data_IF_556724231320
#
_entry.id   IF_556724231320
#
_cell.length_a   1.000
_cell.length_b   1.000
_cell.length_c   1.000
_cell.angle_alpha   90.00
_cell.angle_beta   90.00
_cell.angle_gamma   90.00
#
_symmetry.space_group_name_H-M   'P 1'
#
loop_
_entity.id
_entity.type
_entity.pdbx_description
1 polymer ?
#
# COMPACT_ATOMS: atom_id res chain seq x y z
N UNK A 1 10.84 -1.01 -29.22
CA UNK A 1 12.43 -1.27 -29.63
C UNK A 1 13.03 -0.37 -28.32
N UNK A 2 12.09 0.21 -27.46
CA UNK A 2 12.86 1.48 -26.65
C UNK A 2 12.67 0.57 -25.32
N UNK A 3 12.19 -0.04 -24.92
CA UNK A 3 11.65 -0.61 -23.53
C UNK A 3 12.77 -1.91 -23.41
N UNK A 4 13.34 -2.74 -24.36
CA UNK A 4 14.54 -3.52 -24.12
C UNK A 4 15.30 -3.44 -23.37
N UNK A 5 16.55 -2.55 -23.34
CA UNK A 5 17.33 -2.42 -22.28
C UNK A 5 16.66 -2.16 -20.94
N UNK A 6 16.32 -1.25 -20.56
CA UNK A 6 14.94 -1.18 -18.87
C UNK A 6 14.97 -2.51 -18.83
N UNK A 7 13.59 -3.22 -19.55
CA UNK A 7 13.87 -4.71 -19.34
C UNK A 7 14.53 -5.90 -18.40
N UNK A 8 15.79 -5.68 -19.78
CA UNK A 8 16.87 -6.57 -19.62
C UNK A 8 17.39 -6.18 -18.35
N UNK A 9 17.86 -5.05 -18.01
CA UNK A 9 18.54 -4.37 -16.92
C UNK A 9 17.72 -4.55 -15.25
N UNK A 10 16.21 -4.68 -15.90
CA UNK A 10 15.20 -5.54 -14.26
C UNK A 10 15.55 -7.03 -14.07
N UNK A 11 16.00 -7.63 -14.59
CA UNK A 11 16.04 -8.94 -14.83
C UNK A 11 17.22 -9.22 -13.57
N UNK A 12 18.44 -7.81 -13.63
CA UNK A 12 19.86 -8.19 -12.77
C UNK A 12 19.09 -7.66 -11.04
N UNK A 13 18.10 -6.98 -10.54
CA UNK A 13 17.71 -6.87 -9.62
C UNK A 13 16.92 -8.62 -8.65
N UNK A 14 16.35 -9.10 -9.91
CA UNK A 14 15.68 -10.14 -9.25
C UNK A 14 16.64 -11.10 -8.44
N UNK A 15 17.87 -11.28 -8.51
CA UNK A 15 18.10 -12.15 -7.48
C UNK A 15 18.60 -11.63 -6.28
N UNK A 16 19.03 -10.40 -6.00
CA UNK A 16 19.32 -9.38 -4.70
C UNK A 16 17.67 -9.72 -4.13
N UNK A 17 16.77 -8.90 -4.37
CA UNK A 17 15.74 -8.86 -3.92
C UNK A 17 15.15 -10.06 -3.75
N UNK A 18 15.05 -11.20 -4.21
CA UNK A 18 14.28 -12.64 -3.69
C UNK A 18 15.37 -12.72 -2.71
N UNK A 19 16.52 -12.80 -2.26
CA UNK A 19 17.76 -12.94 -0.91
C UNK A 19 16.99 -12.26 0.06
N UNK A 20 16.83 -10.66 -0.62
CA UNK A 20 16.41 -9.83 0.85
C UNK A 20 15.31 -9.97 1.15
N UNK A 21 14.32 -10.65 0.91
CA UNK A 21 13.17 -11.24 0.82
C UNK A 21 13.35 -12.26 2.33
N UNK A 22 14.07 -13.67 1.74
CA UNK A 22 14.36 -14.27 2.37
C UNK A 22 14.68 -13.75 3.48
N UNK A 23 16.02 -12.80 3.91
CA UNK A 23 16.68 -12.43 5.25
C UNK A 23 15.69 -11.67 6.15
N UNK A 24 14.33 -10.54 5.49
CA UNK A 24 13.67 -9.69 5.72
C UNK A 24 12.93 -10.96 6.62
N UNK A 25 11.88 -11.81 5.99
CA UNK A 25 11.26 -12.82 6.58
C UNK A 25 11.71 -13.60 7.09
N UNK A 26 13.01 -14.11 7.68
CA UNK A 26 13.76 -14.29 8.49
C UNK A 26 14.10 -13.72 10.07
N UNK A 27 14.24 -12.37 9.88
CA UNK A 27 14.19 -11.61 10.99
C UNK A 27 13.06 -11.26 11.58
N UNK A 28 12.04 -11.27 10.17
CA UNK A 28 10.31 -10.77 11.14
C UNK A 28 10.19 -11.91 11.95
N UNK A 29 10.55 -13.32 11.73
CA UNK A 29 9.99 -14.31 12.25
C UNK A 29 10.71 -14.80 13.45
N UNK A 30 12.07 -14.22 13.93
CA UNK A 30 12.98 -13.91 15.12
C UNK A 30 11.85 -12.76 15.95
N UNK A 31 11.04 -12.23 15.52
CA UNK A 31 11.02 -10.59 16.42
C UNK A 31 11.49 -9.51 16.04
N UNK A 32 12.52 -9.77 14.74
CA UNK A 32 13.55 -8.77 14.92
C UNK A 32 13.54 -7.66 14.08
N UNK A 33 12.38 -7.25 14.16
CA UNK A 33 11.56 -5.98 12.88
C UNK A 33 12.57 -5.46 12.89
N UNK A 34 13.75 -4.50 13.69
CA UNK A 34 14.52 -3.59 13.80
C UNK A 34 15.17 -3.76 12.52
N UNK A 35 15.82 -4.94 12.50
CA UNK A 35 16.88 -5.20 11.39
C UNK A 35 16.43 -5.67 10.34
N UNK A 36 15.38 -5.89 9.92
CA UNK A 36 14.62 -5.79 8.82
C UNK A 36 14.36 -4.58 8.22
N UNK A 37 13.67 -3.86 9.49
CA UNK A 37 13.82 -2.17 8.93
C UNK A 37 14.75 -1.73 8.40
N UNK A 38 15.45 -1.41 9.03
CA UNK A 38 16.70 -0.83 8.89
C UNK A 38 17.45 -1.40 7.62
N UNK A 39 17.39 -2.98 6.95
CA UNK A 39 17.78 -3.19 5.44
C UNK A 39 16.91 -2.29 4.87
N UNK A 40 15.34 -2.15 5.03
CA UNK A 40 14.82 -2.09 3.83
C UNK A 40 14.75 -0.17 3.79
N UNK A 41 15.60 0.41 5.05
CA UNK A 41 15.41 2.14 4.66
C UNK A 41 17.21 2.14 4.03
N UNK A 42 18.27 1.28 4.27
CA UNK A 42 19.23 1.12 3.47
C UNK A 42 19.25 1.15 1.98
N UNK A 43 18.39 0.41 1.30
CA UNK A 43 18.01 0.25 0.22
C UNK A 43 17.18 1.30 -0.26
N UNK A 44 16.77 1.94 0.03
CA UNK A 44 15.68 3.22 -0.28
C UNK A 44 16.52 4.20 -0.01
N UNK A 45 17.54 4.83 0.83
CA UNK A 45 18.35 5.42 0.93
C UNK A 45 19.51 5.20 -0.29
N UNK A 46 20.33 4.02 -0.22
CA UNK A 46 21.18 3.85 -1.33
C UNK A 46 19.96 4.25 -2.67
N UNK A 47 19.07 3.61 -3.12
CA UNK A 47 18.44 4.19 -4.07
C UNK A 47 18.20 5.01 -4.74
N UNK A 48 17.65 6.39 -3.43
CA UNK A 48 17.64 7.64 -3.84
C UNK A 48 19.11 8.26 -4.27
N UNK A 49 19.68 7.56 -3.16
CA UNK A 49 21.22 8.40 -3.57
C UNK A 49 21.58 8.00 -4.80
N UNK A 50 22.22 7.15 -5.15
CA UNK A 50 22.09 6.66 -6.70
C UNK A 50 21.35 7.03 -7.64
N UNK A 51 20.22 6.55 -7.92
CA UNK A 51 19.07 7.38 -8.66
C UNK A 51 19.36 8.75 -8.92
N UNK A 52 19.43 9.61 -7.87
CA UNK A 52 20.21 11.21 -7.98
C UNK A 52 20.94 11.66 -8.82
N UNK A 53 22.58 10.87 -8.37
CA UNK A 53 23.40 10.62 -8.60
C UNK A 53 23.75 10.61 -10.43
N UNK A 54 23.15 9.36 -10.73
CA UNK A 54 22.93 8.81 -12.11
C UNK A 54 22.55 9.68 -12.92
N UNK A 55 21.14 10.33 -12.42
CA UNK A 55 20.51 10.59 -13.26
C UNK A 55 21.22 12.21 -13.59
N UNK A 56 21.92 12.89 -12.39
CA UNK A 56 22.41 14.06 -12.73
C UNK A 56 23.41 14.28 -13.97
N UNK A 57 24.48 12.93 -14.31
CA UNK A 57 25.18 12.67 -14.99
C UNK A 57 25.49 12.09 -15.92
N UNK A 58 24.04 11.35 -16.27
CA UNK A 58 23.55 10.84 -17.51
C UNK A 58 21.95 11.17 -18.21
N UNK A 59 21.64 12.30 -17.63
CA UNK A 59 20.07 12.85 -18.39
C UNK A 59 20.15 13.46 -19.34
N UNK A 60 21.05 13.75 -20.02
CA UNK A 60 21.77 14.42 -21.51
C UNK A 60 21.57 13.20 -22.37
N UNK A 61 21.72 12.02 -22.23
CA UNK A 61 21.90 10.54 -22.90
C UNK A 61 20.53 10.02 -23.16
N UNK A 62 19.04 10.87 -23.30
CA UNK A 62 18.30 10.62 -23.60
C UNK A 62 17.36 9.86 -22.32
N UNK A 63 16.11 9.70 -22.86
CA UNK A 63 14.94 8.54 -22.16
C UNK A 63 15.21 7.03 -21.84
N UNK A 64 16.16 6.65 -22.97
CA UNK A 64 15.94 5.21 -22.39
C UNK A 64 17.45 4.88 -21.59
N UNK A 65 18.45 5.77 -21.41
CA UNK A 65 19.31 5.69 -20.69
C UNK A 65 18.89 5.95 -19.45
N UNK A 66 18.45 7.22 -19.40
CA UNK A 66 18.00 7.39 -18.05
C UNK A 66 16.55 6.81 -17.53
N UNK A 67 15.79 5.85 -17.81
CA UNK A 67 14.74 4.83 -17.39
C UNK A 67 16.03 3.95 -17.07
N UNK A 68 16.90 3.02 -18.13
CA UNK A 68 17.33 2.50 -17.65
C UNK A 68 18.86 2.63 -16.80
N UNK A 69 19.24 3.66 -16.04
CA UNK A 69 20.02 4.29 -15.02
C UNK A 69 18.87 4.05 -13.55
N UNK A 70 17.86 4.32 -13.78
CA UNK A 70 17.35 4.21 -12.21
C UNK A 70 17.10 2.96 -12.36
N UNK A 71 16.59 2.51 -13.20
CA UNK A 71 16.60 0.46 -12.62
C UNK A 71 18.08 0.22 -12.26
N UNK A 72 19.20 0.70 -12.73
CA UNK A 72 20.32 0.25 -11.99
C UNK A 72 20.25 0.73 -10.88
N UNK A 73 19.75 1.68 -10.23
CA UNK A 73 19.98 2.35 -8.90
C UNK A 73 18.92 1.63 -7.96
N UNK A 74 17.67 1.11 -8.41
CA UNK A 74 16.96 0.25 -8.00
C UNK A 74 17.79 -0.97 -6.95
N UNK A 75 18.62 -1.83 -8.35
CA UNK A 75 20.09 -2.76 -8.66
C UNK A 75 21.26 -2.62 -7.36
N UNK A 76 21.28 -1.43 -7.68
CA UNK A 76 22.38 -1.33 -6.01
C UNK A 76 21.61 -0.79 -4.73
N UNK A 77 20.57 -0.37 -4.96
CA UNK A 77 19.58 -0.40 -3.79
C UNK A 77 19.68 -1.50 -2.85
N UNK A 78 18.89 -2.80 -4.05
CA UNK A 78 19.43 -4.33 -3.37
C UNK A 78 20.58 -4.85 -3.12
N UNK A 79 21.40 -4.65 -4.12
CA UNK A 79 23.17 -5.37 -3.53
C UNK A 79 23.47 -4.42 -2.03
N UNK A 80 23.21 -2.99 -1.63
CA UNK A 80 24.00 -2.42 -0.66
C UNK A 80 22.73 -3.50 0.73
N UNK A 81 21.37 -3.38 0.60
CA UNK A 81 20.68 -3.65 1.47
C UNK A 81 20.91 -5.48 2.09
N UNK A 82 21.35 -6.04 0.84
CA UNK A 82 21.96 -7.82 0.98
C UNK A 82 23.26 -7.59 1.83
N UNK A 83 23.97 -6.70 1.44
CA UNK A 83 25.38 -6.72 2.14
C UNK A 83 25.18 -6.11 3.92
N UNK A 84 24.10 -5.47 3.75
CA UNK A 84 23.68 -5.31 5.50
C UNK A 84 23.04 -6.52 5.84
N UNK A 85 22.75 -7.07 5.51
CA UNK A 85 21.61 -8.34 5.88
C UNK A 85 22.96 -9.41 5.90
N UNK A 86 23.64 -10.06 5.29
CA UNK A 86 24.87 -10.71 5.15
C UNK A 86 25.82 -10.06 6.31
N UNK A 87 25.84 -9.14 6.98
CA UNK A 87 26.84 -8.89 7.81
C UNK A 87 25.64 -8.86 8.95
N UNK A 88 24.68 -8.73 9.42
CA UNK A 88 23.99 -8.65 10.54
C UNK A 88 23.55 -10.85 10.63
N UNK A 89 23.14 -11.10 9.57
CA UNK A 89 23.08 -12.53 9.60
C UNK A 89 24.10 -13.50 10.65
N UNK A 90 25.46 -12.99 10.31
CA UNK A 90 26.71 -13.78 10.49
C UNK A 90 26.68 -13.88 12.62
N UNK A 91 25.94 -12.58 12.80
CA UNK A 91 26.46 -12.62 14.52
C UNK A 91 24.59 -12.98 15.11
N UNK A 92 23.80 -13.95 14.31
CA UNK A 92 22.84 -14.28 14.78
C UNK A 92 22.62 -15.84 14.52
N UNK A 93 23.02 -16.02 13.48
CA UNK A 93 23.26 -17.50 13.54
C UNK A 93 24.42 -18.44 14.22
N UNK A 94 23.85 -18.55 15.88
CA UNK A 94 24.55 -19.42 16.36
C UNK A 94 23.38 -20.89 16.02
N UNK A 95 24.17 -22.08 15.36
CA UNK A 95 23.37 -23.14 15.27
C UNK A 95 23.23 -23.81 16.10
N UNK A 96 21.76 -23.78 16.45
CA UNK A 96 21.08 -25.12 17.23
C UNK A 96 20.66 -26.17 16.19
N UNK A 97 21.63 -26.96 16.54
CA UNK A 97 21.45 -28.75 16.10
C UNK A 97 20.30 -29.07 17.12
N UNK A 98 18.56 -29.00 16.46
CA UNK A 98 17.91 -29.10 16.53
C UNK A 98 16.88 -29.86 15.27
N UNK A 99 17.24 -31.51 15.18
CA UNK A 99 16.82 -32.59 14.63
C UNK A 99 14.84 -32.85 14.40
N UNK A 100 14.94 -31.72 14.51
CA UNK A 100 12.75 -31.35 14.36
C UNK A 100 12.62 -32.04 12.99
N UNK A 101 11.63 -32.89 12.63
CA UNK A 101 11.50 -33.14 10.98
C UNK A 101 11.47 -31.86 10.02
N UNK A 102 12.29 -31.48 9.38
CA UNK A 102 12.89 -30.50 8.69
C UNK A 102 11.90 -30.75 7.59
N UNK A 103 11.26 -31.74 6.72
CA UNK A 103 10.86 -31.97 5.99
C UNK A 103 9.13 -31.74 6.12
N UNK A 104 8.50 -31.76 7.10
CA UNK A 104 7.14 -31.30 7.63
C UNK A 104 6.55 -29.69 7.59
N UNK A 105 8.30 -29.34 8.17
CA UNK A 105 8.25 -27.82 8.03
C UNK A 105 8.24 -27.25 6.71
N UNK A 106 8.96 -27.68 5.85
CA UNK A 106 9.88 -27.30 4.72
C UNK A 106 8.26 -27.65 3.70
N UNK A 107 7.63 -28.66 3.98
CA UNK A 107 6.42 -28.90 3.28
C UNK A 107 4.79 -27.78 3.54
N UNK A 108 5.13 -27.56 5.11
CA UNK A 108 4.07 -26.25 5.43
C UNK A 108 4.73 -25.27 5.05
N UNK A 109 5.98 -24.62 4.68
CA UNK A 109 6.46 -23.66 4.56
C UNK A 109 5.96 -23.11 2.61
N UNK A 110 6.58 -24.31 2.01
CA UNK A 110 6.37 -23.92 0.62
C UNK A 110 4.75 -24.10 0.43
N UNK A 111 3.56 -24.83 0.93
CA UNK A 111 2.43 -25.06 0.76
C UNK A 111 1.86 -23.43 1.18
N UNK A 112 2.16 -22.64 2.32
CA UNK A 112 1.96 -21.19 2.66
C UNK A 112 3.00 -20.42 1.74
N UNK A 113 3.92 -20.39 1.11
CA UNK A 113 4.55 -19.66 0.06
C UNK A 113 3.51 -19.84 -0.95
N UNK A 114 3.78 -20.60 -1.61
CA UNK A 114 3.08 -21.01 -2.77
C UNK A 114 1.76 -20.07 -3.15
N UNK A 115 0.73 -20.23 -2.46
CA UNK A 115 -0.12 -19.59 -1.92
C UNK A 115 -0.08 -17.87 -2.32
N UNK A 116 0.75 -17.52 -1.66
CA UNK A 116 1.15 -15.93 -1.33
C UNK A 116 1.97 -16.25 -2.61
N UNK A 117 2.68 -16.44 -3.16
CA UNK A 117 3.05 -15.83 -4.40
C UNK A 117 2.39 -16.21 -5.39
N UNK A 118 1.15 -16.96 -5.88
CA UNK A 118 0.12 -17.15 -6.35
C UNK A 118 -0.55 -15.59 -6.58
N UNK A 119 -0.84 -15.43 -5.10
CA UNK A 119 -1.81 -14.27 -4.81
C UNK A 119 -1.02 -13.28 -5.62
N UNK A 120 -0.11 -12.86 -5.47
CA UNK A 120 0.83 -11.79 -6.07
C UNK A 120 1.10 -11.95 -7.39
N UNK A 121 1.39 -12.74 -8.08
CA UNK A 121 1.21 -13.33 -9.55
C UNK A 121 -0.47 -12.79 -10.36
N UNK A 122 -1.30 -13.60 -9.33
CA UNK A 122 -2.78 -12.99 -10.19
C UNK A 122 -2.78 -11.67 -10.13
N UNK A 123 -2.46 -10.76 -9.12
CA UNK A 123 -2.69 -9.50 -8.88
C UNK A 123 -1.53 -8.89 -9.97
N UNK A 124 -0.42 -9.05 -10.29
CA UNK A 124 0.42 -8.18 -10.97
C UNK A 124 -0.06 -8.90 -12.46
N UNK A 125 -0.42 -9.54 -12.92
CA UNK A 125 -0.90 -10.08 -14.09
C UNK A 125 -2.20 -8.89 -14.52
N UNK A 126 -3.07 -8.69 -13.52
CA UNK A 126 -3.97 -7.86 -13.92
C UNK A 126 -3.19 -6.13 -14.16
N UNK A 127 -2.18 -5.88 -13.39
CA UNK A 127 -1.78 -4.53 -13.30
C UNK A 127 -1.42 -4.56 -15.35
N UNK A 128 -0.59 -6.16 -15.31
CA UNK A 128 0.18 -6.39 -16.96
C UNK A 128 -1.25 -6.07 -18.03
N UNK A 129 -2.64 -6.41 -18.06
CA UNK A 129 -3.59 -6.90 -18.49
C UNK A 129 -3.96 -5.65 -18.38
N UNK A 130 -4.52 -4.69 -17.60
CA UNK A 130 -5.02 -3.39 -17.66
C UNK A 130 -4.75 -2.62 -18.69
N UNK A 131 -3.54 -1.55 -18.75
CA UNK A 131 -3.42 -1.17 -19.90
C UNK A 131 -3.90 -1.83 -21.26
N UNK A 132 -3.60 -3.01 -21.74
CA UNK A 132 -3.70 -3.81 -23.00
C UNK A 132 -5.32 -4.01 -22.91
N UNK A 133 -6.03 -3.97 -22.06
CA UNK A 133 -7.50 -4.07 -22.00
C UNK A 133 -7.95 -2.72 -22.26
N UNK A 134 -7.79 -2.13 -21.67
CA UNK A 134 -7.93 -0.33 -21.61
C UNK A 134 -7.74 0.21 -22.62
N UNK A 135 -6.62 -0.13 -23.74
CA UNK A 135 -6.34 0.55 -24.77
C UNK A 135 -6.71 -0.24 -26.10
N UNK A 136 -7.04 -1.53 -26.20
CA UNK A 136 -8.13 -2.24 -26.86
C UNK A 136 -9.28 -1.79 -27.12
N UNK A 137 -10.06 -1.07 -25.81
CA UNK A 137 -11.21 -0.93 -25.95
C UNK A 137 -11.46 0.25 -26.35
N UNK A 138 -10.50 1.50 -26.17
CA UNK A 138 -10.43 2.69 -26.42
C UNK A 138 -10.35 2.82 -27.75
N UNK A 139 -9.26 2.21 -28.41
CA UNK A 139 -9.10 2.04 -29.65
C UNK A 139 -10.37 1.60 -30.26
N UNK A 140 -11.57 0.71 -30.37
CA UNK A 140 -12.47 0.62 -30.67
C UNK A 140 -13.48 1.59 -31.30
N UNK A 141 -13.55 2.42 -30.03
CA UNK A 141 -14.06 3.28 -30.32
C UNK A 141 -13.57 4.77 -30.88
N UNK A 142 -12.29 4.85 -31.88
CA UNK A 142 -11.90 5.31 -32.22
C UNK A 142 -10.92 6.41 -31.61
N UNK A 143 -10.79 6.66 -30.30
CA UNK A 143 -10.29 7.25 -29.36
C UNK A 143 -8.29 7.40 -30.24
N UNK A 144 -7.66 8.24 -30.19
CA UNK A 144 -6.26 8.31 -30.40
C UNK A 144 -5.62 7.95 -29.37
N UNK A 145 -4.41 7.21 -29.90
CA UNK A 145 -3.10 6.59 -28.52
C UNK A 145 -2.85 7.54 -28.24
N UNK A 146 -2.71 8.57 -28.12
CA UNK A 146 -2.14 9.95 -28.09
C UNK A 146 -2.86 10.01 -26.78
N UNK A 147 -4.24 10.28 -27.17
CA UNK A 147 -5.08 9.89 -25.71
C UNK A 147 -5.55 9.57 -24.80
N UNK A 148 -5.49 8.21 -25.13
CA UNK A 148 -5.47 7.04 -24.67
C UNK A 148 -4.11 7.15 -23.44
N UNK A 149 -3.24 7.22 -23.93
CA UNK A 149 -2.13 7.36 -22.80
C UNK A 149 -1.95 8.55 -21.98
N UNK A 150 -2.57 9.67 -22.77
CA UNK A 150 -2.77 10.62 -21.89
C UNK A 150 -4.10 10.60 -20.39
N UNK A 151 -4.90 9.70 -20.69
CA UNK A 151 -6.20 9.33 -19.88
C UNK A 151 -5.47 8.31 -18.93
N UNK A 152 -4.79 7.39 -19.07
CA UNK A 152 -4.04 6.42 -18.56
C UNK A 152 -3.17 6.74 -17.45
N UNK A 153 -1.95 8.00 -18.20
CA UNK A 153 -1.42 8.62 -17.00
C UNK A 153 -1.99 9.49 -15.94
N UNK A 154 -3.43 10.42 -16.32
CA UNK A 154 -3.97 10.74 -15.74
C UNK A 154 -4.20 10.29 -14.02
N UNK A 155 -4.14 8.66 -13.96
CA UNK A 155 -4.93 7.72 -12.93
C UNK A 155 -3.43 7.27 -12.47
N UNK A 156 -2.75 6.50 -13.34
CA UNK A 156 -1.80 5.64 -12.90
C UNK A 156 -0.29 6.72 -12.55
N UNK A 157 -0.38 7.56 -13.13
CA UNK A 157 0.99 8.68 -13.21
C UNK A 157 0.59 9.96 -11.93
N UNK A 158 -0.39 10.17 -11.88
CA UNK A 158 -0.39 11.54 -11.04
C UNK A 158 -1.49 11.18 -9.97
N UNK A 159 -2.92 10.48 -10.70
CA UNK A 159 -4.00 10.41 -9.47
C UNK A 159 -3.64 8.96 -8.30
N UNK A 160 -3.02 8.18 -8.49
CA UNK A 160 -3.19 7.05 -7.95
C UNK A 160 -1.63 7.04 -6.64
N UNK A 161 -0.55 7.69 -6.92
CA UNK A 161 0.48 7.79 -6.37
C UNK A 161 0.30 8.82 -5.58
N UNK A 162 -0.58 9.88 -6.00
CA UNK A 162 -0.66 10.92 -5.26
C UNK A 162 -1.77 10.59 -3.47
N UNK A 163 -2.86 10.15 -4.38
CA UNK A 163 -3.87 9.20 -3.31
C UNK A 163 -3.46 8.31 -2.40
N UNK A 164 -2.69 7.49 -2.74
CA UNK A 164 -1.75 6.08 -2.18
C UNK A 164 -0.32 6.43 -0.98
N UNK A 165 -0.22 8.06 -1.43
CA UNK A 165 1.15 8.64 -0.55
C UNK A 165 1.43 8.12 0.47
N UNK A 166 0.65 7.95 1.42
CA UNK A 166 0.94 7.65 3.05
C UNK A 166 0.69 6.19 3.34
N UNK A 167 0.19 5.11 2.01
CA UNK A 167 0.08 3.97 2.36
C UNK A 167 1.00 3.16 2.83
N UNK A 168 2.38 3.93 2.87
CA UNK A 168 3.41 2.42 3.45
C UNK A 168 3.25 2.65 5.41
N UNK A 169 2.79 3.42 5.91
CA UNK A 169 2.14 3.35 7.50
C UNK A 169 1.42 2.60 7.37
N UNK A 170 0.09 1.99 6.81
CA UNK A 170 -0.62 0.90 7.03
C UNK A 170 0.22 -0.33 6.60
N UNK A 171 1.15 -0.29 5.59
CA UNK A 171 1.94 -1.34 5.43
C UNK A 171 3.26 -2.06 6.77
N UNK A 172 3.19 -1.24 7.16
CA UNK A 172 4.56 -0.91 8.53
C UNK A 172 3.87 -1.36 9.47
N UNK A 173 2.90 -0.48 9.74
CA UNK A 173 1.78 -1.98 11.09
C UNK A 173 1.19 -3.26 10.73
N UNK A 174 0.86 -3.43 9.58
CA UNK A 174 0.65 -4.97 8.76
C UNK A 174 1.53 -5.74 9.47
N UNK A 175 2.76 -5.14 8.89
CA UNK A 175 4.15 -5.90 9.20
C UNK A 175 4.47 -6.54 10.67
N UNK A 176 4.28 -5.74 11.58
CA UNK A 176 4.25 -5.75 13.06
C UNK A 176 3.62 -6.29 13.67
N UNK A 177 2.17 -6.22 12.59
CA UNK A 177 1.18 -7.32 13.46
C UNK A 177 1.17 -8.92 13.52
N UNK A 178 1.88 -8.81 12.31
CA UNK A 178 1.83 -10.72 11.92
C UNK A 178 2.17 -11.67 13.14
N UNK A 179 3.36 -11.47 13.31
CA UNK A 179 4.05 -12.35 14.05
C UNK A 179 3.19 -12.23 15.61
N UNK A 180 2.43 -11.08 15.94
CA UNK A 180 2.28 -10.62 17.62
C UNK A 180 0.78 -11.63 16.90
N UNK A 181 0.02 -11.14 16.58
CA UNK A 181 -1.22 -12.61 16.02
C UNK A 181 -1.16 -13.22 16.02
N UNK A 182 0.14 -14.33 15.13
CA UNK A 182 0.57 -15.61 14.87
C UNK A 182 0.34 -16.26 16.27
N UNK A 183 1.18 -15.64 17.12
CA UNK A 183 1.74 -16.11 18.56
C UNK A 183 0.53 -16.70 19.48
N UNK A 184 -0.69 -15.37 19.20
CA UNK A 184 -1.43 -15.45 20.05
C UNK A 184 -2.91 -16.14 19.89
N UNK A 185 -2.91 -16.60 18.46
CA UNK A 185 -4.06 -16.80 17.59
C UNK A 185 -5.06 -16.20 17.59
N UNK A 186 -6.47 -17.13 17.99
CA UNK A 186 -7.75 -16.41 18.51
C UNK A 186 -8.39 -15.72 19.60
N UNK A 187 -7.29 -14.93 19.96
CA UNK A 187 -7.27 -14.70 21.15
C UNK A 187 -8.10 -13.12 21.60
N UNK A 188 -8.64 -12.92 22.43
CA UNK A 188 -9.01 -11.34 22.89
C UNK A 188 -7.47 -10.34 22.38
N UNK A 189 -6.25 -10.83 22.53
CA UNK A 189 -5.50 -9.58 22.37
C UNK A 189 -5.10 -9.58 20.99
N UNK A 190 -5.56 -10.55 19.92
CA UNK A 190 -5.49 -10.26 19.01
C UNK A 190 -6.29 -9.50 18.47
N UNK A 191 -8.21 -9.37 18.83
CA UNK A 191 -8.74 -9.02 18.56
C UNK A 191 -8.17 -7.28 18.68
N UNK A 192 -8.25 -6.94 19.89
CA UNK A 192 -7.68 -5.70 20.48
C UNK A 192 -6.90 -5.01 19.74
N UNK A 193 -5.57 -6.00 19.54
CA UNK A 193 -4.26 -5.24 18.53
C UNK A 193 -4.46 -5.06 17.00
N UNK A 194 -5.84 -5.70 16.47
CA UNK A 194 -6.64 -5.44 14.95
C UNK A 194 -7.32 -4.21 15.48
N UNK A 195 -8.28 -3.70 15.78
CA UNK A 195 -9.05 -3.06 16.06
C UNK A 195 -7.86 -1.91 16.09
N UNK A 196 -6.97 -1.89 17.26
CA UNK A 196 -6.57 -0.77 17.04
C UNK A 196 -5.67 -0.46 16.33
N UNK A 197 -4.58 -1.25 15.46
CA UNK A 197 -4.16 -1.19 13.81
C UNK A 197 -4.85 -0.27 13.09
N UNK A 198 -6.25 -1.04 12.80
CA UNK A 198 -7.02 0.08 11.83
C UNK A 198 -7.34 1.42 11.81
N UNK A 199 -7.83 1.72 13.47
CA UNK A 199 -7.74 2.97 13.95
C UNK A 199 -6.27 3.90 13.24
N UNK A 200 -5.30 3.55 13.92
CA UNK A 200 -3.86 3.92 13.42
C UNK A 200 -3.85 4.37 12.11
N UNK A 201 -4.03 2.70 11.59
CA UNK A 201 -4.15 2.97 10.29
C UNK A 201 -4.90 4.27 9.06
N UNK A 202 -6.49 4.25 9.84
CA UNK A 202 -7.34 5.42 9.49
C UNK A 202 -6.80 6.79 9.53
N UNK A 203 -5.52 7.02 10.64
CA UNK A 203 -5.05 8.47 10.99
C UNK A 203 -4.59 9.26 9.25
N UNK A 204 -3.29 8.98 8.77
CA UNK A 204 -2.68 9.32 7.49
C UNK A 204 -3.68 9.43 6.63
N UNK A 205 -4.70 8.42 6.65
CA UNK A 205 -5.54 8.05 4.98
C UNK A 205 -6.39 9.40 5.48
N UNK A 206 -7.25 9.91 6.50
CA UNK A 206 -8.05 10.84 6.60
C UNK A 206 -7.45 12.08 6.42
N UNK A 207 -5.99 12.15 7.10
CA UNK A 207 -5.61 13.49 6.91
C UNK A 207 -4.76 13.75 5.45
N UNK A 208 -4.76 12.76 4.26
CA UNK A 208 -4.50 12.95 3.23
C UNK A 208 -6.05 13.03 2.18
N UNK A 209 -6.84 12.13 2.73
CA UNK A 209 -8.01 12.04 2.00
C UNK A 209 -8.72 13.16 2.09
N UNK A 210 -8.61 14.24 3.20
CA UNK A 210 -9.68 15.90 3.25
C UNK A 210 -8.54 16.74 2.45
N UNK A 211 -7.23 16.38 2.94
CA UNK A 211 -6.23 17.64 2.05
C UNK A 211 -6.80 17.47 0.84
N UNK A 212 -6.66 16.20 0.24
CA UNK A 212 -6.52 16.34 -1.30
C UNK A 212 -8.05 16.66 -1.82
N UNK A 213 -9.29 16.25 -1.09
CA UNK A 213 -10.21 16.60 -1.44
C UNK A 213 -10.49 18.55 -1.30
N UNK A 214 -10.01 18.89 -0.73
CA UNK A 214 -9.79 20.25 -0.62
C UNK A 214 -8.96 21.12 -2.37
N UNK A 215 -7.93 20.56 -1.98
CA UNK A 215 -6.48 20.88 -2.18
C UNK A 215 -5.92 19.91 -3.08
N UNK A 216 -6.20 19.53 -4.00
CA UNK A 216 -5.80 17.58 -4.90
C UNK A 216 -5.55 18.69 -5.90
N UNK A 217 -5.90 19.45 -6.49
CA UNK A 217 -5.37 20.65 -7.66
C UNK A 217 -3.74 20.98 -7.64
N UNK A 218 -3.68 21.49 -6.03
CA UNK A 218 -2.60 22.19 -5.80
C UNK A 218 -1.43 21.38 -5.59
N UNK A 219 -1.78 20.23 -4.94
CA UNK A 219 -0.78 19.66 -4.51
C UNK A 219 -0.34 18.94 -5.57
N UNK A 220 -1.62 18.79 -6.90
CA UNK A 220 -0.53 17.87 -8.05
C UNK A 220 0.42 18.91 -8.86
N UNK A 221 0.13 20.30 -8.95
CA UNK A 221 1.00 21.29 -9.21
C UNK A 221 1.99 21.39 -8.73
N UNK A 222 2.29 21.42 -7.58
CA UNK A 222 3.19 21.21 -6.88
C UNK A 222 4.43 20.72 -7.09
N UNK A 223 3.81 18.86 -6.88
CA UNK A 223 4.69 17.84 -7.39
C UNK A 223 4.95 17.81 -8.46
N UNK A 224 4.00 17.85 -9.50
CA UNK A 224 4.22 17.66 -10.65
C UNK A 224 4.30 18.59 -11.83
N UNK A 225 3.89 19.92 -11.24
CA UNK A 225 3.72 21.27 -12.30
C UNK A 225 2.50 20.41 -13.53
N UNK A 226 1.59 20.18 -12.84
CA UNK A 226 0.88 19.86 -13.79
C UNK A 226 -0.36 19.53 -12.84
N UNK A 227 -1.96 19.69 -13.24
CA UNK A 227 -3.33 19.28 -12.75
C UNK A 227 -3.81 18.23 -13.46
N UNK A 228 -3.50 17.58 -14.18
CA UNK A 228 -3.74 15.84 -14.48
C UNK A 228 -3.92 15.60 -13.61
N UNK A 229 -5.37 14.63 -13.80
CA UNK A 229 -5.82 13.94 -12.89
C UNK A 229 -6.34 14.20 -12.09
N UNK A 230 -6.33 15.56 -11.58
CA UNK A 230 -7.44 16.69 -10.17
C UNK A 230 -8.29 15.83 -9.97
N UNK A 231 -9.25 15.63 -11.38
CA UNK A 231 -10.78 15.33 -11.56
C UNK A 231 -10.82 14.25 -10.53
N UNK A 232 -10.14 13.05 -10.60
CA UNK A 232 -9.80 11.56 -10.01
C UNK A 232 -9.24 12.40 -7.98
N UNK A 233 -8.16 12.93 -8.31
CA UNK A 233 -7.93 13.35 -6.84
C UNK A 233 -8.90 14.02 -5.63
N UNK A 234 -9.48 15.00 -6.28
CA UNK A 234 -10.41 15.73 -5.53
C UNK A 234 -11.67 14.99 -5.01
N UNK A 235 -12.30 14.33 -6.59
CA UNK A 235 -13.44 13.49 -6.05
C UNK A 235 -13.74 12.38 -5.60
N UNK A 236 -12.53 11.70 -5.29
CA UNK A 236 -12.04 10.03 -4.81
C UNK A 236 -11.68 10.15 -3.73
N UNK A 237 -11.11 11.30 -2.99
CA UNK A 237 -10.08 10.87 -2.43
C UNK A 237 -10.85 10.67 -0.69
N UNK A 238 -12.35 11.00 -0.45
CA UNK A 238 -12.37 10.58 0.46
C UNK A 238 -12.45 8.90 0.64
N UNK A 239 -12.87 8.58 -0.64
CA UNK A 239 -13.45 7.16 -0.72
C UNK A 239 -11.71 6.36 -0.31
N UNK A 240 -10.70 6.86 -1.23
CA UNK A 240 -9.66 6.43 -0.26
C UNK A 240 -8.86 6.49 0.43
N UNK A 241 -9.22 6.84 1.30
CA UNK A 241 -9.47 6.73 3.10
C UNK A 241 -9.53 5.07 3.50
N UNK A 242 -10.58 3.68 2.72
CA UNK A 242 -10.72 2.79 2.73
C UNK A 242 -9.60 1.74 2.53
N UNK A 243 -8.72 2.16 1.63
CA UNK A 243 -7.60 1.71 1.29
C UNK A 243 -6.37 1.09 2.12
N UNK A 244 -6.37 2.20 3.02
CA UNK A 244 -5.25 2.32 4.01
C UNK A 244 -5.47 1.16 5.34
N UNK A 245 -6.81 0.62 5.35
CA UNK A 245 -7.34 -0.21 6.29
C UNK A 245 -7.11 -1.66 5.59
N UNK A 246 -6.80 -1.70 4.40
CA UNK A 246 -6.40 -3.12 3.41
C UNK A 246 -5.38 -4.09 3.68
N UNK A 247 -3.89 -3.32 4.31
CA UNK A 247 -2.99 -3.56 4.93
C UNK A 247 -2.90 -4.84 5.78
N UNK A 248 -3.92 -3.94 7.29
CA UNK A 248 -4.25 -4.53 8.40
C UNK A 248 -4.97 -5.99 8.36
N UNK A 249 -5.98 -6.08 7.77
CA UNK A 249 -6.88 -6.79 7.41
C UNK A 249 -6.51 -8.09 6.76
N UNK A 250 -5.28 -7.55 5.50
CA UNK A 250 -4.42 -8.77 5.04
C UNK A 250 -3.46 -9.68 6.09
N UNK A 251 -3.06 -8.35 6.66
CA UNK A 251 -2.00 -8.98 7.49
C UNK A 251 -2.77 -10.16 8.57
N UNK A 252 -4.03 -9.63 9.42
CA UNK A 252 -4.77 -10.45 9.87
C UNK A 252 -5.09 -11.97 9.58
N UNK A 253 -5.17 -11.91 8.08
CA UNK A 253 -5.72 -13.72 7.54
C UNK A 253 -4.37 -14.04 7.03
N UNK A 254 -3.56 -13.63 7.26
CA UNK A 254 -1.76 -14.28 6.77
C UNK A 254 -1.77 -14.82 7.99
N UNK A 255 -1.65 -14.00 9.07
CA UNK A 255 -1.12 -14.11 10.51
C UNK A 255 -1.88 -15.62 11.25
N UNK A 256 -3.15 -16.04 10.26
CA UNK A 256 -4.17 -16.87 10.44
C UNK A 256 -3.98 -17.99 9.68
N UNK A 257 -2.93 -17.45 8.71
CA UNK A 257 -3.09 -19.12 8.14
C UNK A 257 -3.85 -19.30 6.93
N UNK A 258 -4.54 -18.17 6.14
CA UNK A 258 -5.51 -17.84 5.41
C UNK A 258 -5.25 -17.52 4.03
N UNK A 259 -4.11 -17.91 3.45
CA UNK A 259 -3.48 -18.03 2.15
C UNK A 259 -3.94 -18.28 1.30
N UNK A 260 -5.03 -19.51 1.25
CA UNK A 260 -5.73 -20.00 0.35
C UNK A 260 -6.98 -18.94 0.11
N UNK A 261 -7.69 -18.41 0.83
CA UNK A 261 -8.68 -17.52 1.31
C UNK A 261 -8.25 -16.34 0.47
N UNK A 262 -6.86 -15.55 0.72
CA UNK A 262 -6.47 -14.58 0.43
C UNK A 262 -6.10 -14.39 -1.17
N UNK A 263 -5.91 -15.84 -1.83
CA UNK A 263 -5.73 -16.05 -3.37
C UNK A 263 -6.82 -15.98 -4.07
N UNK A 264 -8.06 -16.80 -3.62
CA UNK A 264 -9.33 -16.69 -3.68
C UNK A 264 -9.84 -15.25 -4.31
N UNK A 265 -9.92 -14.78 -2.64
CA UNK A 265 -10.31 -13.21 -3.10
C UNK A 265 -9.39 -12.22 -4.33
N UNK A 266 -8.19 -12.75 -3.91
CA UNK A 266 -7.37 -11.79 -5.08
C UNK A 266 -7.44 -12.39 -6.80
N UNK A 267 -8.04 -13.41 -7.02
CA UNK A 267 -8.31 -14.09 -8.68
C UNK A 267 -9.71 -13.60 -8.69
N UNK A 268 -10.32 -13.35 -7.30
CA UNK A 268 -11.91 -12.74 -8.08
C UNK A 268 -11.71 -11.40 -8.08
N UNK A 269 -11.00 -10.67 -7.57
CA UNK A 269 -11.22 -9.17 -7.21
C UNK A 269 -10.25 -8.99 -8.61
N UNK A 270 -9.17 -9.32 -8.89
CA UNK A 270 -8.47 -9.23 -10.29
C UNK A 270 -9.38 -9.46 -11.50
N UNK A 271 -10.21 -10.33 -11.63
CA UNK A 271 -11.28 -10.92 -12.67
C UNK A 271 -12.33 -9.61 -12.73
N UNK A 272 -12.52 -9.94 -11.56
CA UNK A 272 -13.54 -8.24 -11.71
C UNK A 272 -12.91 -6.23 -11.95
N UNK A 273 -12.48 -6.92 -11.61
CA UNK A 273 -11.58 -5.51 -12.18
C UNK A 273 -10.76 -5.21 -13.57
N UNK A 274 -10.58 -6.28 -14.22
CA UNK A 274 -10.52 -6.59 -15.70
C UNK A 274 -11.72 -6.13 -16.26
N UNK A 275 -12.57 -7.23 -15.68
CA UNK A 275 -14.59 -6.82 -15.98
C UNK A 275 -15.04 -5.62 -16.27
N UNK A 276 -14.74 -5.20 -15.43
CA UNK A 276 -15.13 -3.83 -14.67
C UNK A 276 -14.88 -3.06 -15.82
N UNK A 277 -13.37 -2.41 -16.38
CA UNK A 277 -12.77 -2.07 -17.42
C UNK A 277 -13.22 -2.31 -18.84
N UNK A 278 -13.36 -3.84 -18.99
CA UNK A 278 -13.79 -4.00 -20.38
C UNK A 278 -15.26 -3.18 -20.63
N UNK A 279 -15.90 -3.56 -19.63
CA UNK A 279 -17.52 -3.52 -19.97
C UNK A 279 -17.86 -1.75 -19.56
N UNK A 280 -17.06 -1.14 -18.48
CA UNK A 280 -17.18 0.08 -18.44
C UNK A 280 -16.55 0.81 -19.73
N UNK A 281 -15.45 0.77 -20.18
CA UNK A 281 -14.94 1.53 -21.04
C UNK A 281 -15.82 1.48 -22.58
N UNK A 282 -16.41 0.74 -22.81
CA UNK A 282 -16.92 0.60 -24.09
C UNK A 282 -18.62 1.76 -23.62
N UNK A 283 -18.86 1.98 -22.20
CA UNK A 283 -19.80 3.42 -21.97
C UNK A 283 -19.66 4.47 -22.64
N UNK A 284 -20.08 5.11 -23.20
CA UNK A 284 -19.70 6.32 -24.23
C UNK A 284 -19.33 7.59 -22.91
N UNK A 285 -20.30 7.57 -21.96
CA UNK A 285 -20.14 8.89 -20.65
C UNK A 285 -19.02 8.49 -19.60
N UNK A 286 -18.73 7.20 -19.38
CA UNK A 286 -18.43 6.73 -18.14
C UNK A 286 -16.64 6.92 -19.39
N UNK A 287 -16.06 5.89 -20.60
CA UNK A 287 -14.94 6.21 -21.62
C UNK A 287 -13.49 5.67 -20.71
N UNK A 288 -12.82 6.97 -20.87
CA UNK A 288 -11.70 7.08 -19.91
C UNK A 288 -11.82 6.93 -18.91
N UNK A 289 -12.70 7.22 -17.96
CA UNK A 289 -13.07 7.41 -16.16
C UNK A 289 -13.22 5.64 -15.44
N UNK A 290 -13.21 4.98 -16.57
CA UNK A 290 -13.55 3.31 -16.40
C UNK A 290 -12.40 2.82 -15.69
N UNK A 291 -11.02 3.15 -16.02
CA UNK A 291 -10.21 2.42 -15.28
C UNK A 291 -10.51 2.94 -14.05
N UNK A 292 -10.38 4.43 -13.57
CA UNK A 292 -10.05 4.86 -12.29
C UNK A 292 -11.34 4.64 -11.46
N UNK A 293 -12.90 4.30 -11.93
CA UNK A 293 -13.85 3.83 -11.08
C UNK A 293 -13.63 2.16 -10.97
N UNK A 294 -13.33 1.31 -12.03
CA UNK A 294 -13.02 0.06 -11.99
C UNK A 294 -11.96 -0.21 -10.37
N UNK A 295 -11.04 0.48 -10.37
CA UNK A 295 -10.26 0.67 -9.11
C UNK A 295 -10.76 0.92 -7.74
N UNK A 296 -11.63 1.91 -8.25
CA UNK A 296 -12.13 2.17 -6.83
C UNK A 296 -13.11 1.05 -5.69
N UNK A 297 -14.29 0.74 -7.28
CA UNK A 297 -15.11 -0.45 -7.30
C UNK A 297 -14.36 -1.98 -6.69
N UNK A 298 -13.48 -2.04 -7.19
CA UNK A 298 -12.74 -3.38 -6.67
C UNK A 298 -12.53 -3.39 -4.95
N UNK A 299 -11.64 -2.14 -5.11
CA UNK A 299 -11.10 -1.93 -4.01
C UNK A 299 -12.54 -1.78 -2.70
N UNK A 300 -13.32 -1.08 -2.65
CA UNK A 300 -14.37 -1.36 -1.78
C UNK A 300 -15.00 -2.57 -1.35
N UNK A 301 -14.42 -4.02 -2.62
CA UNK A 301 -14.97 -4.90 -2.52
C UNK A 301 -13.71 -5.76 -1.93
N UNK A 302 -12.52 -5.65 -2.19
CA UNK A 302 -11.71 -5.89 -1.53
C UNK A 302 -11.24 -5.60 -0.16
N UNK A 303 -12.16 -4.49 0.25
CA UNK A 303 -11.80 -4.14 1.60
C UNK A 303 -13.03 -4.66 2.37
N UNK A 304 -14.22 -4.96 1.63
CA UNK A 304 -15.63 -5.36 2.75
C UNK A 304 -15.62 -7.16 2.53
N UNK A 305 -14.92 -7.50 1.93
CA UNK A 305 -14.48 -9.15 1.72
C UNK A 305 -13.17 -9.54 2.97
N UNK A 306 -12.59 -8.61 2.86
CA UNK A 306 -11.32 -8.76 3.72
C UNK A 306 -11.69 -8.56 5.26
N UNK A 307 -13.09 -7.46 5.77
CA UNK A 307 -13.21 -7.01 6.35
C UNK A 307 -14.59 -8.21 7.04
N UNK A 308 -15.23 -8.80 6.37
CA UNK A 308 -16.28 -9.98 6.63
C UNK A 308 -15.34 -10.50 7.02
N UNK A 309 -14.29 -11.72 6.54
CA UNK A 309 -13.82 -12.67 6.72
C UNK A 309 -13.06 -12.35 8.22
N UNK A 310 -12.11 -11.11 8.62
CA UNK A 310 -11.18 -10.95 9.51
C UNK A 310 -12.45 -10.78 10.98
N UNK A 311 -13.77 -9.83 10.42
CA UNK A 311 -14.62 -10.24 11.42
C UNK A 311 -15.18 -11.42 12.14
N UNK A 312 -15.81 -12.19 10.87
CA UNK A 312 -16.09 -14.04 11.15
C UNK A 312 -14.53 -14.59 12.17
N UNK A 313 -13.88 -14.40 11.23
CA UNK A 313 -12.63 -15.32 12.60
C UNK A 313 -12.23 -14.90 13.76
N UNK A 314 -12.40 -13.46 13.87
CA UNK A 314 -11.98 -12.76 15.33
C UNK A 314 -13.22 -12.44 16.01
N UNK A 315 -14.69 -12.94 15.60
CA UNK A 315 -15.49 -12.30 16.16
C UNK A 315 -15.64 -10.92 16.44
N UNK A 316 -15.25 -10.29 16.11
CA UNK A 316 -15.91 -8.91 16.30
C UNK A 316 -16.71 -8.40 16.26
N UNK A 317 -17.54 -7.97 17.61
CA UNK A 317 -19.02 -7.44 17.40
C UNK A 317 -18.91 -5.58 16.85
N UNK A 318 -19.06 -5.04 15.94
CA UNK A 318 -19.54 -3.67 15.46
C UNK A 318 -20.04 -3.02 16.97
N UNK A 319 -19.40 -1.97 17.40
CA UNK A 319 -19.82 -1.25 18.08
C UNK A 319 -20.24 -0.26 17.32
N UNK A 320 -21.77 0.55 17.86
CA UNK A 320 -22.12 1.19 16.45
C UNK A 320 -21.83 2.87 17.28
N UNK A 321 -21.45 2.95 18.43
CA UNK A 321 -21.19 3.78 19.71
C UNK A 321 -20.41 4.58 18.97
N UNK A 322 -19.08 3.02 18.65
CA UNK A 322 -17.47 4.03 18.21
C UNK A 322 -17.71 4.13 17.04
N UNK A 323 -18.56 3.52 16.08
CA UNK A 323 -18.62 3.87 14.64
C UNK A 323 -19.20 5.47 14.06
N UNK A 324 -19.99 5.62 15.22
CA UNK A 324 -20.94 6.86 15.26
C UNK A 324 -19.51 7.73 15.83
N UNK A 325 -19.02 7.97 16.78
CA UNK A 325 -18.01 8.61 17.29
C UNK A 325 -16.72 8.80 16.08
N UNK A 326 -16.40 7.84 15.25
CA UNK A 326 -15.59 8.28 14.04
C UNK A 326 -16.34 9.07 13.16
N UNK A 327 -17.57 8.65 12.56
CA UNK A 327 -18.29 9.27 11.83
C UNK A 327 -18.39 11.15 11.96
N UNK A 328 -18.36 11.06 13.29
CA UNK A 328 -18.55 12.85 13.94
C UNK A 328 -17.07 13.33 14.00
N UNK A 329 -16.12 12.96 14.28
CA UNK A 329 -14.44 12.89 14.66
C UNK A 329 -14.33 13.16 12.80
N UNK A 330 -14.86 12.13 12.57
CA UNK A 330 -14.50 12.85 10.77
C UNK A 330 -15.42 14.10 10.02
N UNK A 331 -16.48 14.19 10.18
CA UNK A 331 -17.56 15.40 10.04
C UNK A 331 -16.43 16.19 10.62
N UNK A 332 -16.26 16.88 11.91
CA UNK A 332 -15.50 17.88 12.51
C UNK A 332 -14.68 18.20 12.28
N UNK A 333 -13.13 17.17 11.83
CA UNK A 333 -12.19 17.44 10.97
C UNK A 333 -12.11 17.89 9.11
N UNK A 334 -13.31 17.28 8.71
CA UNK A 334 -13.65 18.01 7.58
C UNK A 334 -14.33 19.52 7.56
N UNK A 335 -14.81 19.86 8.34
CA UNK A 335 -15.65 20.69 8.75
C UNK A 335 -14.39 22.09 9.31
N UNK A 336 -13.47 21.68 9.93
CA UNK A 336 -11.88 22.52 10.50
C UNK A 336 -11.45 22.79 8.81
N UNK A 337 -11.12 21.88 8.04
CA UNK A 337 -10.18 22.03 6.71
C UNK A 337 -11.12 23.13 5.79
N UNK A 338 -12.92 23.01 6.00
CA UNK A 338 -13.49 24.00 5.19
C UNK A 338 -13.78 25.06 5.81
N UNK A 339 -13.19 25.36 7.16
CA UNK A 339 -13.12 26.80 7.31
C UNK A 339 -11.55 27.49 7.16
N UNK A 340 -10.89 26.53 7.20
CA UNK A 340 -9.44 27.34 6.67
C UNK A 340 -9.68 27.35 5.75
N UNK A 341 -9.76 26.77 4.42
CA UNK A 341 -10.18 27.14 3.04
C UNK A 341 -11.33 28.02 2.78
N UNK A 342 -12.11 28.38 3.64
CA UNK A 342 -12.94 29.96 3.35
C UNK A 342 -12.44 30.80 4.02
N UNK A 343 -11.25 31.37 5.27
CA UNK A 343 -10.00 31.79 5.84
C UNK A 343 -9.47 32.10 4.64
N UNK A 344 -9.25 32.11 3.36
CA UNK A 344 -8.08 31.77 1.82
C UNK A 344 -6.59 31.86 2.46
N UNK A 345 -6.23 31.03 3.76
CA UNK A 345 -5.26 30.89 4.20
C UNK A 345 -4.63 30.47 2.66
N UNK A 346 -3.03 30.52 2.81
CA UNK A 346 -2.53 29.57 1.89
C UNK A 346 -2.43 28.07 1.52
N UNK A 347 -2.78 27.56 0.65
CA UNK A 347 -2.85 25.78 0.92
C UNK A 347 -1.74 25.10 1.74
N UNK A 348 -0.51 25.68 1.76
CA UNK A 348 0.49 24.96 2.15
C UNK A 348 0.38 24.89 3.65
N UNK A 349 -0.08 26.16 4.41
CA UNK A 349 0.06 26.48 5.67
C UNK A 349 -1.18 26.18 6.52
N UNK A 350 -2.56 26.08 5.47
CA UNK A 350 -4.11 25.91 6.16
C UNK A 350 -3.78 24.14 6.03
N UNK A 351 -3.24 23.07 5.10
CA UNK A 351 -3.04 21.97 5.32
C UNK A 351 -2.06 21.64 6.44
N UNK A 352 -0.97 22.61 6.76
CA UNK A 352 -0.08 22.14 8.12
C UNK A 352 -0.87 22.37 9.28
N UNK A 353 -1.61 23.51 9.59
CA UNK A 353 -2.39 23.91 10.37
C UNK A 353 -3.35 22.64 10.47
N UNK A 354 -4.28 22.51 9.46
CA UNK A 354 -5.50 20.76 9.91
C UNK A 354 -4.07 19.87 10.30
N UNK A 355 -3.04 19.59 9.87
CA UNK A 355 -2.22 18.21 10.22
C UNK A 355 -2.40 18.22 11.43
N UNK A 356 -1.75 19.47 12.28
CA UNK A 356 -1.28 19.65 13.60
C UNK A 356 -2.99 19.90 14.38
N UNK A 357 -3.83 20.37 14.31
CA UNK A 357 -5.18 19.85 14.74
C UNK A 357 -6.10 18.83 14.73
N UNK A 358 -5.58 18.21 13.99
CA UNK A 358 -5.96 16.90 13.26
C UNK A 358 -5.17 15.42 14.57
N UNK A 359 -3.57 15.89 14.40
CA UNK A 359 -3.15 15.21 15.14
C UNK A 359 -3.52 15.23 16.80
N UNK A 360 -3.58 16.46 17.54
CA UNK A 360 -3.73 16.83 19.02
C UNK A 360 -5.34 16.12 19.19
N UNK A 361 -5.91 16.40 18.13
CA UNK A 361 -7.44 15.91 18.44
C UNK A 361 -7.55 14.39 18.53
N UNK A 362 -6.69 13.35 17.40
CA UNK A 362 -7.11 12.28 17.24
C UNK A 362 -5.81 11.58 18.72
N UNK A 363 -4.91 12.35 19.36
CA UNK A 363 -4.04 12.23 20.42
C UNK A 363 -5.52 12.58 21.44
N UNK A 364 -6.54 13.04 21.84
CA UNK A 364 -7.27 13.14 22.74
C UNK A 364 -8.68 12.15 22.67
N UNK A 365 -8.89 11.54 21.44
CA UNK A 365 -10.55 11.32 20.92
C UNK A 365 -9.95 9.38 20.64
N UNK A 366 -8.82 9.40 20.37
CA UNK A 366 -8.84 8.17 19.45
C UNK A 366 -7.69 7.41 20.63
N UNK A 367 -6.57 7.89 20.76
CA UNK A 367 -5.51 6.98 21.29
C UNK A 367 -5.60 7.24 22.76
N UNK A 368 -6.34 7.49 23.55
CA UNK A 368 -7.15 8.07 24.99
C UNK A 368 -7.74 6.53 25.11
N UNK A 369 -8.61 6.37 24.59
CA UNK A 369 -9.36 4.96 24.02
C UNK A 369 -8.42 3.81 24.24
N UNK A 370 -7.01 3.83 23.48
CA UNK A 370 -6.49 2.74 23.05
C UNK A 370 -5.51 2.55 24.09
N UNK A 371 -5.30 3.74 25.21
CA UNK A 371 -4.07 3.52 26.07
C UNK A 371 -4.69 3.15 27.26
N UNK A 372 -5.71 3.12 27.49
CA UNK A 372 -6.65 2.88 28.37
C UNK A 372 -7.09 1.29 28.86
N UNK A 373 -7.45 0.74 27.29
CA UNK A 373 -6.93 -1.19 27.03
C UNK A 373 -5.99 -1.71 27.51
N UNK A 374 -4.79 -0.98 27.10
CA UNK A 374 -3.47 -1.32 27.81
C UNK A 374 -3.16 -1.78 28.77
N UNK A 375 -3.71 -1.00 29.92
CA UNK A 375 -3.46 -0.81 31.39
C UNK A 375 -4.26 -1.76 31.91
N UNK A 376 -5.62 -2.62 31.24
CA UNK A 376 -6.40 -3.40 31.97
C UNK A 376 -5.73 -4.78 31.21
N UNK A 377 -5.02 -5.07 30.18
CA UNK A 377 -3.91 -6.22 29.82
C UNK A 377 -3.06 -6.99 30.89
N UNK A 378 -2.56 -5.76 31.53
CA UNK A 378 -0.99 -6.10 32.11
C UNK A 378 -1.44 -6.35 33.64
N UNK A 379 -2.40 -6.13 33.95
CA UNK A 379 -2.82 -6.20 35.73
C UNK A 379 -3.74 -7.59 35.48
N UNK A 380 -3.99 -8.62 34.44
CA UNK A 380 -3.94 -9.59 34.64
C UNK A 380 -3.05 -11.00 34.24
#
# INVERSE_FOLDING_TARGET
ANCYYPLLISLTMIPFSMLNGVYRGFYNGLDNIKTSSNSALIEQIARMIFSSLLLIIFSKEGLVVSVSISILAMTIGEICSLIYNIIKVKNILRISNNNQSIKQLEKKVFALSFSETLSHLVVNLSFFLEPIIYTFVLEKINISQEEIMYHYSEVNAYALPLLTMFFFTSSCIATVIIPTISKNNYNETSKILTEKSLKVALIPGIILGIILFFYGDKFLYLLYKSTSGSYFVRNYSLIFILFYINPILLSVLQAHGKQKDILLISITCSVIKLLLILSLTFIKEIGYKSLFISVIIVNILHTLIYYIYTKKLLKIKINIRELTKLILFYAANFYIMYILKYLKINFIVSSLIFTIIYLILTKVFILKDISLKTTCLHNK
#
